data_IF_184240018856
#
_entry.id   IF_184240018856
#
_cell.length_a   1.000
_cell.length_b   1.000
_cell.length_c   1.000
_cell.angle_alpha   90.00
_cell.angle_beta   90.00
_cell.angle_gamma   90.00
#
_symmetry.space_group_name_H-M   'P 1'
#
loop_
_entity.id
_entity.type
_entity.pdbx_description
1 polymer ?
#
# COMPACT_ATOMS: atom_id res chain seq x y z
N UNK A 1 -6.84 -1.17 4.19
CA UNK A 1 -8.16 -1.45 4.38
C UNK A 1 -9.34 -0.42 4.31
N UNK A 2 -8.86 0.56 4.84
CA UNK A 2 -9.50 1.40 5.29
C UNK A 2 -9.94 2.70 3.37
N UNK A 3 -9.02 2.47 3.03
CA UNK A 3 -8.58 3.16 1.57
C UNK A 3 -9.17 2.84 0.36
N UNK A 4 -9.83 1.58 0.37
CA UNK A 4 -10.65 0.64 -0.59
C UNK A 4 -12.14 0.56 -0.55
N UNK A 5 -12.01 0.40 1.12
CA UNK A 5 -13.70 -0.38 1.81
C UNK A 5 -14.58 0.73 1.38
N UNK A 6 -14.73 1.67 1.14
CA UNK A 6 -16.05 3.00 0.47
C UNK A 6 -17.14 2.74 0.29
N UNK A 7 -17.17 1.17 -0.54
CA UNK A 7 -18.65 1.15 -1.12
C UNK A 7 -18.84 -0.57 -0.18
N UNK A 8 -18.20 -1.04 1.05
CA UNK A 8 -18.53 -2.11 1.62
C UNK A 8 -19.42 -1.83 3.04
N UNK A 9 -20.60 -1.86 2.57
CA UNK A 9 -21.40 -1.16 4.06
C UNK A 9 -21.07 -2.36 5.57
N UNK A 10 -20.58 -3.17 5.73
CA UNK A 10 -20.23 -3.93 6.45
C UNK A 10 -19.25 -3.66 7.06
N UNK A 11 -18.24 -2.54 6.64
CA UNK A 11 -17.02 -1.73 7.15
C UNK A 11 -17.00 -0.30 7.42
N UNK A 12 -18.09 0.36 6.79
CA UNK A 12 -18.56 1.30 7.87
C UNK A 12 -18.68 1.25 9.04
N UNK A 13 -18.83 0.64 9.72
CA UNK A 13 -18.87 -0.19 11.53
C UNK A 13 -20.25 0.33 12.16
N UNK A 14 -20.56 -0.20 13.02
CA UNK A 14 -21.74 0.88 14.40
C UNK A 14 -21.41 0.93 15.42
N UNK A 15 -20.10 1.00 15.53
CA UNK A 15 -19.49 1.88 17.21
C UNK A 15 -18.81 3.03 16.79
N UNK A 16 -19.41 3.76 17.79
CA UNK A 16 -18.70 5.21 18.03
C UNK A 16 -19.42 6.48 17.96
N UNK A 17 -19.46 7.59 17.97
CA UNK A 17 -20.59 8.78 17.76
C UNK A 17 -20.63 9.14 16.83
N UNK A 18 -20.28 8.73 16.14
CA UNK A 18 -20.40 9.45 14.34
C UNK A 18 -20.76 8.36 13.19
N UNK A 19 -21.29 7.37 13.67
CA UNK A 19 -22.34 7.13 12.53
C UNK A 19 -23.11 7.07 10.90
N UNK A 20 -23.30 8.73 11.14
CA UNK A 20 -23.72 9.21 10.37
C UNK A 20 -23.27 9.85 9.62
N UNK A 21 -21.61 9.55 9.41
CA UNK A 21 -20.89 10.32 8.63
C UNK A 21 -19.70 9.49 8.60
N UNK A 22 -19.56 9.38 6.98
CA UNK A 22 -19.10 8.54 6.13
C UNK A 22 -17.51 8.24 6.51
N UNK A 23 -16.94 7.31 6.28
CA UNK A 23 -15.75 6.43 6.55
C UNK A 23 -15.09 7.27 5.28
N UNK A 24 -15.26 7.52 4.06
CA UNK A 24 -15.07 7.41 3.13
C UNK A 24 -13.53 8.67 2.61
N UNK A 25 -12.53 8.02 1.73
CA UNK A 25 -11.09 8.83 1.85
C UNK A 25 -11.28 9.32 0.27
N UNK A 26 -10.79 10.80 0.48
CA UNK A 26 -10.40 11.10 -1.02
C UNK A 26 -9.25 10.67 -1.96
N UNK A 27 -8.19 9.98 -0.99
CA UNK A 27 -7.13 9.47 -1.70
C UNK A 27 -6.22 8.62 -0.44
N UNK A 28 -5.59 8.02 -1.01
CA UNK A 28 -5.01 6.99 -0.32
C UNK A 28 -3.08 7.34 -0.76
N UNK A 29 -2.60 7.37 0.19
CA UNK A 29 -0.73 7.20 0.23
C UNK A 29 -0.79 5.49 0.74
N UNK A 30 -0.08 4.59 0.22
CA UNK A 30 0.39 3.43 0.85
C UNK A 30 1.69 3.03 0.28
N UNK A 31 2.62 2.73 1.52
CA UNK A 31 3.91 2.81 1.28
C UNK A 31 4.25 1.33 1.91
N UNK A 32 4.74 0.64 1.31
CA UNK A 32 4.62 -1.00 1.13
C UNK A 32 4.15 -1.82 1.60
N UNK A 33 2.73 -1.72 1.96
CA UNK A 33 1.51 -2.49 2.65
C UNK A 33 1.55 -3.49 2.00
N UNK A 34 0.94 -4.38 3.06
CA UNK A 34 0.33 -6.17 2.38
C UNK A 34 -0.58 -5.99 1.74
N UNK A 35 -0.98 -6.26 0.22
CA UNK A 35 -2.27 -6.01 -0.44
C UNK A 35 -2.81 -7.16 -0.39
N UNK A 36 -2.25 -8.16 -0.32
CA UNK A 36 -3.21 -9.42 -0.55
C UNK A 36 -2.80 -10.36 0.59
N UNK A 37 -2.89 -11.15 2.27
CA UNK A 37 -2.88 -11.79 2.73
C UNK A 37 -2.41 -13.45 2.13
N UNK A 38 -3.05 -13.52 1.21
CA UNK A 38 -2.82 -15.23 1.19
C UNK A 38 -2.04 -15.38 0.21
N UNK A 39 -1.71 -14.43 -0.61
CA UNK A 39 -0.87 -14.57 -1.66
C UNK A 39 0.77 -14.04 -1.20
N UNK A 40 0.43 -13.39 -0.14
CA UNK A 40 2.19 -13.34 0.80
C UNK A 40 2.74 -15.07 0.71
N UNK A 41 2.08 -15.82 0.60
CA UNK A 41 2.54 -17.38 1.26
C UNK A 41 3.55 -17.39 -0.33
N UNK A 42 4.57 -17.69 -0.19
CA UNK A 42 5.37 -18.21 -1.44
C UNK A 42 6.31 -17.20 -2.06
N UNK A 43 5.93 -15.83 -1.57
CA UNK A 43 6.84 -14.79 -1.96
C UNK A 43 7.99 -14.55 -0.64
N UNK A 44 9.40 -13.99 -1.81
CA UNK A 44 10.29 -13.67 -0.83
C UNK A 44 9.62 -12.65 0.30
N UNK A 45 10.39 -13.11 1.59
CA UNK A 45 9.89 -12.30 2.75
C UNK A 45 11.09 -13.11 3.77
N UNK A 46 11.56 -12.23 4.69
CA UNK A 46 12.31 -12.03 6.00
C UNK A 46 11.31 -12.74 6.93
N UNK A 47 10.42 -12.65 6.72
CA UNK A 47 9.17 -13.38 8.04
C UNK A 47 8.32 -14.33 6.96
N UNK A 48 9.20 -15.66 8.14
CA UNK A 48 8.13 -16.78 7.42
C UNK A 48 6.48 -17.12 7.83
N UNK A 49 5.80 -16.29 6.90
CA UNK A 49 4.37 -16.27 6.96
C UNK A 49 3.11 -17.31 7.10
N UNK A 50 3.82 -18.57 7.34
CA UNK A 50 3.32 -19.68 7.11
C UNK A 50 3.18 -20.34 8.74
N UNK A 51 3.59 -19.45 10.07
CA UNK A 51 4.07 -19.43 10.97
C UNK A 51 2.74 -18.96 11.78
N UNK A 52 1.93 -19.75 12.79
CA UNK A 52 1.08 -18.91 13.67
C UNK A 52 1.30 -17.83 14.36
N UNK A 53 2.62 -17.70 14.49
CA UNK A 53 3.19 -16.25 15.21
C UNK A 53 3.28 -14.94 14.50
N UNK A 54 3.42 -15.28 13.42
CA UNK A 54 3.47 -14.26 12.14
C UNK A 54 2.59 -13.07 12.46
N UNK A 55 3.13 -11.84 12.30
CA UNK A 55 2.02 -10.66 12.07
C UNK A 55 0.76 -10.85 11.68
N UNK A 56 0.70 -11.76 10.29
CA UNK A 56 -0.56 -11.50 9.72
C UNK A 56 -1.20 -12.96 10.21
N UNK A 57 -1.17 -13.90 10.57
CA UNK A 57 -1.21 -14.89 11.34
C UNK A 57 -2.01 -14.47 12.78
N UNK A 58 -1.52 -13.64 13.44
CA UNK A 58 -2.18 -12.93 14.81
C UNK A 58 -3.15 -11.76 14.47
N UNK A 59 -2.67 -11.18 13.44
CA UNK A 59 -4.22 -10.49 12.65
C UNK A 59 -5.27 -11.20 12.36
N UNK A 60 -5.57 -12.19 11.89
CA UNK A 60 -6.76 -12.76 11.83
C UNK A 60 -7.46 -14.31 12.64
N UNK A 61 -6.05 -13.95 13.74
CA UNK A 61 -6.82 -15.16 15.05
C UNK A 61 -6.34 -16.48 14.44
N UNK A 62 -5.35 -16.74 14.01
CA UNK A 62 -4.60 -18.22 13.64
C UNK A 62 -3.57 -18.33 12.01
N UNK A 63 -3.55 -19.25 11.84
CA UNK A 63 -2.62 -19.77 10.85
C UNK A 63 -3.25 -19.39 9.77
N UNK A 64 -2.46 -18.90 8.62
CA UNK A 64 -2.99 -17.94 7.45
C UNK A 64 -4.03 -19.39 6.72
N UNK A 65 -3.17 -20.95 6.56
CA UNK A 65 -3.31 -22.32 5.97
C UNK A 65 -5.17 -22.50 6.54
N UNK A 66 -5.33 -22.33 8.31
CA UNK A 66 -6.78 -23.05 8.40
C UNK A 66 -7.53 -21.51 8.25
N UNK A 67 -7.31 -20.30 8.34
CA UNK A 67 -8.20 -19.00 7.78
C UNK A 67 -8.18 -18.02 6.61
N UNK A 68 -8.51 -19.14 6.03
CA UNK A 68 -8.59 -18.91 4.37
C UNK A 68 -9.32 -17.61 4.38
N UNK A 69 -10.59 -17.67 4.66
CA UNK A 69 -11.86 -16.82 4.81
C UNK A 69 -11.14 -15.20 5.68
N UNK A 70 -10.91 -15.70 6.65
CA UNK A 70 -10.40 -14.18 7.36
C UNK A 70 -8.99 -13.58 6.79
N UNK A 71 -8.19 -14.35 6.17
CA UNK A 71 -7.48 -13.83 5.41
C UNK A 71 -7.89 -13.23 3.78
N UNK A 72 -8.95 -13.47 3.58
CA UNK A 72 -9.41 -13.29 2.12
C UNK A 72 -9.75 -11.91 2.42
N UNK A 73 -10.67 -11.72 4.09
CA UNK A 73 -11.52 -10.64 4.56
C UNK A 73 -10.61 -9.42 4.52
N UNK A 74 -9.53 -9.50 5.45
CA UNK A 74 -8.27 -8.95 5.72
C UNK A 74 -7.53 -7.96 4.59
N UNK A 75 -7.86 -8.64 3.34
CA UNK A 75 -7.00 -8.36 2.20
C UNK A 75 -7.58 -7.46 1.63
N UNK A 76 -6.58 -6.05 1.06
CA UNK A 76 -7.08 -5.22 0.59
C UNK A 76 -7.79 -5.18 -0.84
N UNK A 77 -6.91 -5.98 -1.86
CA UNK A 77 -7.42 -6.22 -2.88
C UNK A 77 -9.11 -6.80 -3.20
N UNK A 78 -9.79 -7.70 -2.32
CA UNK A 78 -10.70 -7.59 -2.14
C UNK A 78 -12.20 -6.91 -2.32
N UNK A 79 -11.70 -6.10 -1.56
CA UNK A 79 -12.58 -4.60 -2.11
C UNK A 79 -12.43 -3.63 -2.70
N UNK A 80 -11.57 -3.73 -4.02
CA UNK A 80 -11.02 -2.71 -4.60
C UNK A 80 -12.57 -3.05 -6.42
N UNK A 81 -13.11 -1.56 -6.17
CA UNK A 81 -14.07 -0.86 -7.16
C UNK A 81 -13.69 -0.07 -8.01
N UNK A 82 -14.49 -0.02 -8.43
CA UNK A 82 -14.25 1.26 -9.58
C UNK A 82 -14.27 3.03 -8.88
N UNK A 83 -15.08 2.73 -7.87
CA UNK A 83 -15.26 4.01 -7.10
C UNK A 83 -13.92 4.48 -6.36
N UNK A 84 -13.27 3.04 -6.30
CA UNK A 84 -12.07 3.72 -4.95
C UNK A 84 -11.22 4.85 -5.47
N UNK A 85 -10.76 5.63 -4.53
CA UNK A 85 -9.96 6.58 -4.44
C UNK A 85 -9.08 6.37 -5.23
N UNK A 86 -8.14 7.83 -5.76
CA UNK A 86 -7.11 7.83 -6.26
C UNK A 86 -5.82 7.29 -5.43
N UNK A 87 -5.10 6.17 -5.57
CA UNK A 87 -3.57 5.47 -4.88
C UNK A 87 -2.70 5.66 -5.60
N UNK A 88 -1.91 6.10 -4.27
CA UNK A 88 0.09 6.59 -4.72
C UNK A 88 0.08 5.20 -3.80
N UNK A 89 0.84 4.31 -4.99
CA UNK A 89 1.79 3.15 -3.59
C UNK A 89 3.34 3.44 -4.25
N UNK A 90 3.79 3.38 -2.76
CA UNK A 90 5.50 3.40 -2.85
C UNK A 90 6.17 2.15 -2.69
N UNK A 91 7.17 1.35 -3.64
CA UNK A 91 7.73 0.50 -3.06
C UNK A 91 9.01 -0.05 -3.37
N UNK A 92 9.71 -0.56 -2.84
CA UNK A 92 11.64 -0.47 -2.55
C UNK A 92 11.61 -1.86 -3.10
N UNK A 93 12.67 -2.31 -4.42
CA UNK A 93 13.16 -3.45 -5.05
C UNK A 93 13.62 -4.34 -4.29
N UNK A 94 13.80 -3.90 -3.14
CA UNK A 94 14.99 -4.58 -2.47
C UNK A 94 14.62 -4.85 -0.62
N UNK A 95 12.88 -4.39 -0.62
CA UNK A 95 11.96 -4.64 0.37
C UNK A 95 11.99 -6.16 0.88
N UNK A 96 12.22 -6.42 2.26
CA UNK A 96 12.52 -8.11 2.53
C UNK A 96 11.17 -8.54 3.60
N UNK A 97 10.54 -7.37 3.88
CA UNK A 97 9.69 -8.33 4.94
C UNK A 97 8.12 -7.79 4.56
N UNK A 98 8.00 -7.17 3.35
CA UNK A 98 6.67 -7.35 2.30
C UNK A 98 7.18 -7.20 0.72
N UNK A 99 7.26 -8.46 0.63
CA UNK A 99 7.39 -8.61 -1.04
C UNK A 99 6.81 -7.20 -2.01
N UNK A 100 7.89 -6.93 -3.04
CA UNK A 100 7.60 -6.21 -4.29
C UNK A 100 6.53 -6.65 -5.05
N UNK A 101 5.98 -7.88 -5.11
CA UNK A 101 5.12 -8.24 -5.57
C UNK A 101 3.44 -8.14 -5.28
N UNK A 102 3.27 -7.66 -3.84
CA UNK A 102 2.17 -6.90 -2.84
C UNK A 102 1.99 -5.94 -3.93
N UNK A 103 2.93 -4.84 -4.07
CA UNK A 103 2.01 -3.47 -4.54
C UNK A 103 2.05 -3.51 -6.25
N UNK A 104 2.72 -4.66 -6.95
CA UNK A 104 2.60 -5.32 -8.05
C UNK A 104 1.30 -5.31 -8.61
N UNK A 105 0.82 -6.11 -7.64
CA UNK A 105 -0.92 -7.08 -7.34
C UNK A 105 -1.44 -5.99 -7.21
N UNK A 106 -1.51 -5.39 -6.05
CA UNK A 106 -2.09 -4.02 -5.75
C UNK A 106 -2.76 -3.23 -7.29
N UNK A 107 -1.63 -3.00 -7.82
CA UNK A 107 -1.59 -2.08 -8.99
C UNK A 107 -2.53 -2.74 -10.25
N UNK A 108 -2.04 -4.00 -10.46
CA UNK A 108 -2.91 -4.97 -11.56
C UNK A 108 -4.25 -4.55 -11.34
N UNK A 109 -4.61 -5.10 -9.81
CA UNK A 109 -5.91 -4.81 -9.47
C UNK A 109 -6.62 -3.71 -9.59
N UNK A 110 -6.29 -2.84 -9.23
CA UNK A 110 -6.23 -0.90 -9.70
C UNK A 110 -6.99 -0.69 -10.86
N UNK A 111 -6.10 -1.05 -11.74
CA UNK A 111 -6.14 -0.88 -13.06
C UNK A 111 -6.87 -1.55 -13.44
N UNK A 112 -7.21 -2.79 -13.39
CA UNK A 112 -8.26 -4.03 -13.78
C UNK A 112 -9.77 -3.29 -13.57
N UNK A 113 -10.14 -2.60 -12.74
CA UNK A 113 -10.64 -1.93 -12.48
C UNK A 113 -10.93 -0.20 -12.84
N UNK A 114 -10.20 0.31 -13.73
CA UNK A 114 -9.77 1.92 -13.84
C UNK A 114 -9.60 3.20 -13.04
N UNK A 115 -9.01 2.47 -11.67
CA UNK A 115 -9.16 2.89 -10.29
C UNK A 115 -7.85 3.69 -10.89
N UNK A 116 -7.71 4.98 -10.36
CA UNK A 116 -6.79 5.97 -10.41
C UNK A 116 -5.41 5.81 -10.13
N UNK A 117 -4.57 5.09 -10.37
CA UNK A 117 -2.97 4.05 -9.32
C UNK A 117 -1.89 4.85 -9.81
N UNK A 118 -1.16 5.11 -9.03
CA UNK A 118 0.54 5.97 -9.22
C UNK A 118 1.34 4.80 -8.58
N UNK A 119 2.11 3.72 -9.44
CA UNK A 119 2.92 3.43 -8.98
C UNK A 119 4.44 3.90 -8.80
N UNK A 120 5.06 3.90 -7.77
CA UNK A 120 6.30 4.77 -7.32
C UNK A 120 7.48 3.74 -7.24
N UNK A 121 8.13 2.86 -7.74
CA UNK A 121 9.04 1.79 -7.75
C UNK A 121 10.30 2.39 -7.23
N UNK A 122 11.06 2.16 -6.40
CA UNK A 122 12.31 2.99 -5.70
C UNK A 122 13.67 1.40 -5.89
N UNK A 123 13.92 1.80 -6.75
CA UNK A 123 15.41 0.48 -6.61
C UNK A 123 16.07 0.68 -5.76
N UNK A 124 16.34 -0.57 -5.40
CA UNK A 124 17.64 -0.74 -4.37
C UNK A 124 17.21 -0.38 -2.82
N UNK A 125 15.79 0.09 -2.79
CA UNK A 125 15.24 0.42 -1.00
C UNK A 125 14.85 -0.64 -0.67
N UNK A 126 14.56 -0.80 0.71
CA UNK A 126 14.38 -2.24 1.77
C UNK A 126 13.67 -1.54 2.27
N UNK A 127 13.02 -1.77 3.49
CA UNK A 127 12.05 -1.67 4.83
C UNK A 127 11.96 -0.09 5.40
N UNK A 128 11.66 0.59 5.19
CA UNK A 128 11.69 1.62 6.11
C UNK A 128 13.45 2.81 5.61
N UNK A 129 14.17 2.44 4.14
CA UNK A 129 14.92 3.45 4.13
C UNK A 129 14.41 4.24 3.30
N UNK A 130 12.83 4.74 3.12
CA UNK A 130 12.52 5.81 2.41
C UNK A 130 12.55 7.30 3.72
N UNK A 131 13.24 6.73 4.36
CA UNK A 131 13.27 7.99 5.42
C UNK A 131 14.40 9.01 4.90
N UNK A 132 15.46 8.56 4.45
CA UNK A 132 16.32 9.02 3.76
C UNK A 132 16.63 9.62 2.56
N UNK A 133 15.07 9.13 1.03
CA UNK A 133 14.74 9.42 0.24
C UNK A 133 14.22 11.13 -0.36
N UNK A 134 14.18 11.67 0.94
CA UNK A 134 13.59 12.65 1.99
C UNK A 134 13.41 13.93 0.50
N UNK A 135 13.86 14.54 -0.63
CA UNK A 135 13.07 15.45 -1.35
C UNK A 135 12.61 14.91 -2.45
N UNK A 136 12.74 13.84 -3.41
CA UNK A 136 12.17 13.25 -4.38
C UNK A 136 10.82 12.37 -4.27
N UNK A 137 10.91 11.84 -2.89
CA UNK A 137 9.58 10.78 -2.68
C UNK A 137 8.26 12.08 -2.03
N UNK A 138 9.05 13.07 -1.65
CA UNK A 138 8.03 13.98 -0.59
C UNK A 138 7.50 14.32 -1.62
N UNK A 139 8.06 14.90 -2.81
CA UNK A 139 7.36 15.98 -3.73
C UNK A 139 6.68 15.06 -4.53
N UNK A 140 6.42 14.08 -4.74
CA UNK A 140 5.73 13.20 -5.17
C UNK A 140 4.84 12.90 -4.26
N UNK A 141 4.60 12.63 -3.53
CA UNK A 141 4.09 12.33 -2.35
C UNK A 141 3.35 13.78 -2.19
N UNK A 142 3.85 14.72 -2.09
CA UNK A 142 3.29 16.44 -1.93
C UNK A 142 2.11 16.49 -3.09
N UNK A 143 2.62 16.31 -4.13
CA UNK A 143 2.22 16.59 -5.52
C UNK A 143 1.03 15.80 -5.68
N UNK A 144 0.75 14.20 -5.03
CA UNK A 144 -0.63 14.08 -4.90
C UNK A 144 -1.71 14.46 -3.86
N UNK A 145 -1.23 14.76 -3.14
CA UNK A 145 -2.30 15.09 -2.18
C UNK A 145 -2.42 16.37 -2.67
N UNK A 146 -1.58 17.81 -3.17
CA UNK A 146 -1.83 18.75 -3.95
C UNK A 146 -2.95 18.39 -4.80
N UNK A 147 -3.13 17.88 -5.53
CA UNK A 147 -4.07 17.48 -6.60
C UNK A 147 -5.09 16.77 -6.00
N UNK A 148 -5.21 15.78 -5.43
CA UNK A 148 -6.61 15.31 -4.80
C UNK A 148 -7.40 16.10 -3.61
N UNK A 149 -6.36 16.74 -2.63
CA UNK A 149 -7.31 17.38 -1.42
C UNK A 149 -6.89 18.84 -1.75
N UNK A 150 -6.30 19.14 -2.37
CA UNK A 150 -5.92 20.85 -2.53
C UNK A 150 -6.09 21.21 -4.15
N UNK A 151 -7.03 20.14 -5.08
CA UNK A 151 -7.45 20.50 -6.45
C UNK A 151 -6.12 20.89 -7.71
N UNK A 152 -5.21 21.00 -6.95
CA UNK A 152 -4.17 21.51 -7.91
C UNK A 152 -3.94 21.17 -9.37
N UNK A 153 -3.45 21.51 -10.12
CA UNK A 153 -3.13 20.96 -11.34
C UNK A 153 -1.54 20.97 -11.32
N UNK A 154 -1.31 19.78 -10.38
CA UNK A 154 0.31 19.45 -10.76
C UNK A 154 0.27 17.96 -10.99
N UNK A 155 1.45 17.65 -12.01
CA UNK A 155 1.78 16.11 -12.15
C UNK A 155 2.31 15.51 -11.31
N UNK A 156 1.91 14.27 -10.82
CA UNK A 156 2.63 13.09 -10.23
C UNK A 156 3.27 12.35 -10.34
N UNK A 157 4.37 12.61 -10.55
CA UNK A 157 5.89 11.52 -11.45
C UNK A 157 5.61 10.11 -11.06
N UNK A 158 5.68 9.34 -12.17
CA UNK A 158 5.61 8.04 -11.42
C UNK A 158 6.99 7.23 -12.09
N UNK A 159 7.81 7.60 -12.51
CA UNK A 159 9.41 7.68 -13.09
C UNK A 159 10.17 7.10 -11.57
N UNK A 160 10.60 5.60 -11.78
CA UNK A 160 11.59 4.78 -10.91
C UNK A 160 12.67 5.69 -10.28
N UNK A 161 12.54 5.51 -9.00
CA UNK A 161 13.95 6.14 -8.19
C UNK A 161 14.87 5.14 -8.11
N UNK A 162 16.35 5.84 -8.52
CA UNK A 162 17.22 4.90 -7.46
C UNK A 162 17.76 5.14 -6.42
N UNK A 163 17.54 4.33 -5.53
CA UNK A 163 18.00 4.50 -3.99
C UNK A 163 19.84 4.33 -4.13
N UNK A 164 20.29 3.99 -5.04
CA UNK A 164 22.22 3.87 -4.61
C UNK A 164 22.72 5.10 -4.71
N UNK A 165 22.34 6.13 -5.99
CA UNK A 165 22.32 7.32 -6.31
C UNK A 165 22.60 8.54 -5.29
N UNK A 166 21.23 7.96 -4.01
CA UNK A 166 20.92 9.32 -3.14
C UNK A 166 22.15 8.67 -1.78
N UNK A 167 22.53 7.59 -1.99
CA UNK A 167 23.70 7.48 -0.89
C UNK A 167 24.98 7.93 -1.25
N UNK A 168 24.92 7.86 -2.25
CA UNK A 168 26.49 8.21 -2.95
C UNK A 168 26.87 10.02 -2.71
N UNK A 169 25.56 10.42 -2.80
CA UNK A 169 25.78 12.16 -2.39
C UNK A 169 25.63 12.54 -1.10
N UNK A 170 25.21 11.71 -0.19
CA UNK A 170 25.23 12.01 1.43
C UNK A 170 26.73 11.95 2.31
N UNK A 171 27.64 10.51 1.31
CA UNK A 171 29.15 10.56 1.96
C UNK A 171 29.98 11.92 1.45
N UNK A 172 29.65 12.47 0.21
CA UNK A 172 30.32 14.08 0.17
C UNK A 172 30.17 15.22 0.34
N UNK A 173 29.34 15.25 2.03
CA UNK A 173 29.35 15.80 2.99
C UNK A 173 30.05 16.08 4.00
#
# INVERSE_FOLDING_TARGET
MLGVSSDVPELEGEIGLYKGVSSKVASVANFFGVSEILAIIGQSSDIDCTRADAPKAQLIGGPLSENTRKAKFASVVTYVTANGPPVLTVHGTEERTVSYAQAARLETVLRKVCVLSYFVTVKGAGHGDFGTLVLPLDNRVKAFFDKYLHRQCVEVSTAMINWRKFQENKDDK
#
